data_IF_764797135959
#
_entry.id   IF_764797135959
#
_cell.length_a   1.000
_cell.length_b   1.000
_cell.length_c   1.000
_cell.angle_alpha   90.00
_cell.angle_beta   90.00
_cell.angle_gamma   90.00
#
_symmetry.space_group_name_H-M   'P 1'
#
loop_
_entity.id
_entity.type
_entity.pdbx_description
1 polymer ?
#
# COMPACT_ATOMS: atom_id res chain seq x y z
N UNK A 1 -17.07 14.62 -0.88
CA UNK A 1 -17.43 15.96 -1.07
C UNK A 1 -16.23 16.53 -0.84
N UNK A 2 -15.99 16.60 0.30
CA UNK A 2 -15.07 17.60 0.95
C UNK A 2 -13.61 17.16 0.33
N UNK A 3 -13.22 15.93 -0.17
CA UNK A 3 -11.77 15.46 -0.33
C UNK A 3 -11.96 16.35 -2.15
N UNK A 4 -13.06 16.04 -2.79
CA UNK A 4 -12.99 16.69 -4.19
C UNK A 4 -12.94 17.98 -4.28
N UNK A 5 -13.35 18.86 -3.06
CA UNK A 5 -13.55 19.84 -3.11
C UNK A 5 -11.68 20.67 -2.68
N UNK A 6 -11.38 19.54 -1.69
CA UNK A 6 -10.01 20.08 -1.29
C UNK A 6 -9.25 19.64 -2.67
N UNK A 7 -8.82 18.63 -3.19
CA UNK A 7 -8.86 18.76 -4.91
C UNK A 7 -8.30 19.61 -5.94
N UNK A 8 -10.02 20.27 -6.03
CA UNK A 8 -10.23 21.45 -7.05
C UNK A 8 -8.76 22.41 -6.41
N UNK A 9 -9.43 22.61 -4.99
CA UNK A 9 -8.40 23.75 -4.47
C UNK A 9 -7.08 23.62 -4.69
N UNK A 10 -6.45 22.54 -4.37
CA UNK A 10 -4.92 22.15 -5.03
C UNK A 10 -4.60 22.55 -6.48
N UNK A 11 -5.42 21.91 -7.24
CA UNK A 11 -5.18 22.20 -8.72
C UNK A 11 -5.17 23.37 -8.87
N UNK A 12 -5.69 24.02 -8.18
CA UNK A 12 -5.83 25.70 -8.62
C UNK A 12 -5.17 26.31 -7.83
N UNK A 13 -4.66 26.49 -6.86
CA UNK A 13 -3.04 26.83 -5.76
C UNK A 13 -2.03 25.86 -5.36
N UNK A 14 -1.87 25.92 -6.80
CA UNK A 14 -0.59 24.37 -6.50
C UNK A 14 0.84 25.24 -5.61
N UNK A 15 0.74 26.59 -5.64
CA UNK A 15 2.00 26.64 -4.88
C UNK A 15 2.09 26.68 -3.54
N UNK A 16 1.16 27.18 -2.96
CA UNK A 16 0.98 27.03 -1.41
C UNK A 16 0.89 25.83 -1.07
N UNK A 17 0.14 24.97 -1.42
CA UNK A 17 0.48 23.90 -1.13
C UNK A 17 1.53 22.91 -0.87
N UNK A 18 2.62 23.22 -1.95
CA UNK A 18 3.87 22.71 -1.79
C UNK A 18 4.23 23.14 -0.87
N UNK A 19 4.64 24.21 -0.51
CA UNK A 19 5.19 25.26 0.84
C UNK A 19 4.59 24.21 2.13
N UNK A 20 3.92 23.76 2.16
CA UNK A 20 3.05 23.46 3.43
C UNK A 20 3.22 21.76 3.75
N UNK A 21 3.54 21.12 3.01
CA UNK A 21 3.76 19.01 2.81
C UNK A 21 5.00 19.31 2.92
N UNK A 22 5.54 18.90 3.75
CA UNK A 22 6.92 18.32 3.85
C UNK A 22 6.97 17.26 2.62
N UNK A 23 8.42 17.19 2.39
CA UNK A 23 9.12 16.28 0.91
C UNK A 23 8.21 15.11 1.33
N UNK A 24 7.40 14.06 1.23
CA UNK A 24 7.16 12.78 0.77
C UNK A 24 8.00 12.61 -0.76
N UNK A 25 8.86 12.34 -0.60
CA UNK A 25 9.73 11.61 -1.76
C UNK A 25 9.82 11.77 -3.32
N UNK A 26 10.72 12.32 -3.43
CA UNK A 26 11.81 12.96 -4.99
C UNK A 26 10.88 11.97 -6.08
N UNK A 27 11.16 11.19 -5.81
CA UNK A 27 10.62 10.00 -7.11
C UNK A 27 9.48 10.12 -7.14
N UNK A 28 7.84 10.32 -6.10
CA UNK A 28 6.31 10.12 -6.57
C UNK A 28 6.21 11.31 -7.56
N UNK A 29 6.43 12.65 -7.12
CA UNK A 29 5.60 13.95 -7.88
C UNK A 29 5.95 13.85 -9.11
N UNK A 30 6.69 13.12 -10.28
CA UNK A 30 6.87 13.47 -11.82
C UNK A 30 6.17 12.09 -12.42
N UNK A 31 5.12 11.06 -11.27
CA UNK A 31 4.29 10.56 -12.70
C UNK A 31 2.22 11.12 -11.83
N UNK A 32 2.24 11.44 -10.97
CA UNK A 32 0.68 11.50 -10.36
C UNK A 32 0.89 12.95 -9.69
N UNK A 33 -0.23 13.52 -10.67
CA UNK A 33 -0.59 14.92 -9.97
C UNK A 33 -1.58 14.99 -8.67
N UNK A 34 -1.06 15.38 -7.65
CA UNK A 34 -1.23 14.79 -6.37
C UNK A 34 -3.14 15.91 -6.08
N UNK A 35 -3.08 16.55 -6.97
CA UNK A 35 -4.69 17.22 -7.11
C UNK A 35 -5.23 16.58 -8.00
N UNK A 36 -4.75 16.05 -8.74
CA UNK A 36 -5.74 14.72 -9.84
C UNK A 36 -6.37 13.90 -9.23
N UNK A 37 -5.56 13.09 -8.46
CA UNK A 37 -5.26 11.39 -7.90
C UNK A 37 -6.70 11.95 -6.68
N UNK A 38 -6.69 13.25 -5.93
CA UNK A 38 -7.46 13.46 -4.98
C UNK A 38 -8.76 14.02 -5.19
N UNK A 39 -9.06 14.56 -6.44
CA UNK A 39 -10.17 14.65 -7.46
C UNK A 39 -10.57 13.52 -7.68
N UNK A 40 -10.36 12.13 -8.23
CA UNK A 40 -10.86 10.99 -8.73
C UNK A 40 -11.01 10.00 -7.52
N UNK A 41 -10.19 10.01 -6.74
CA UNK A 41 -10.96 9.59 -4.78
C UNK A 41 -11.75 10.49 -4.43
N UNK A 42 -12.27 11.43 -4.60
CA UNK A 42 -13.23 12.39 -3.96
C UNK A 42 -14.07 12.37 -4.22
N UNK A 43 -14.07 11.85 -6.17
CA UNK A 43 -15.74 11.74 -6.85
C UNK A 43 -16.17 10.39 -6.63
N UNK A 44 -14.83 9.04 -6.89
CA UNK A 44 -15.57 8.03 -6.23
C UNK A 44 -15.94 7.69 -5.47
N UNK A 45 -15.73 8.35 -3.87
CA UNK A 45 -16.10 8.24 -2.56
C UNK A 45 -17.49 9.18 -2.62
N UNK A 46 -17.84 9.79 -3.53
CA UNK A 46 -19.06 10.71 -3.48
C UNK A 46 -20.36 9.94 -4.21
N UNK A 47 -19.82 9.02 -5.22
CA UNK A 47 -20.36 8.16 -5.87
C UNK A 47 -20.69 6.97 -5.44
N UNK A 48 -19.68 6.43 -4.52
CA UNK A 48 -20.40 5.47 -3.67
C UNK A 48 -21.71 5.72 -2.62
N UNK A 49 -21.37 6.93 -1.94
CA UNK A 49 -21.68 7.55 -0.76
C UNK A 49 -24.01 8.00 -1.41
N UNK A 50 -23.59 8.61 -2.52
CA UNK A 50 -24.98 8.57 -3.09
C UNK A 50 -25.65 7.36 -3.42
N UNK A 51 -24.79 6.24 -3.88
CA UNK A 51 -25.37 4.88 -4.42
C UNK A 51 -25.93 4.54 -3.22
N UNK A 52 -25.28 4.29 -2.33
CA UNK A 52 -25.38 3.83 -0.51
C UNK A 52 -26.64 4.94 -0.04
N UNK A 53 -26.70 5.85 -0.30
CA UNK A 53 -27.88 6.91 0.48
C UNK A 53 -28.87 6.76 -0.83
N UNK A 54 -29.11 6.75 -1.77
CA UNK A 54 -30.48 6.66 -2.76
C UNK A 54 -30.68 5.06 -3.01
N UNK A 55 -29.90 4.23 -2.28
CA UNK A 55 -30.10 2.74 -2.52
C UNK A 55 -31.52 2.39 -0.98
N UNK A 56 -30.15 3.20 0.23
CA UNK A 56 -31.68 3.14 1.53
C UNK A 56 -32.63 3.48 1.07
N UNK A 57 -32.58 5.01 0.76
CA UNK A 57 -34.08 5.86 1.14
C UNK A 57 -34.62 5.56 0.31
N UNK A 58 -34.64 4.69 -1.78
CA UNK A 58 -35.67 4.47 -2.51
C UNK A 58 -35.60 2.92 -2.45
N UNK A 59 -35.35 2.45 -1.52
CA UNK A 59 -35.29 0.75 -1.07
C UNK A 59 -35.09 -0.06 -2.67
N UNK A 60 -33.98 -0.01 -3.55
CA UNK A 60 -33.83 -0.40 -4.88
C UNK A 60 -32.96 -1.67 -4.25
N UNK A 61 -33.21 -2.19 -4.42
CA UNK A 61 -32.67 -3.80 -4.30
C UNK A 61 -31.24 -3.68 -5.42
N UNK A 62 -31.96 -3.30 -6.62
CA UNK A 62 -31.20 -3.32 -7.68
C UNK A 62 -29.56 -2.36 -7.44
N UNK A 63 -29.38 -0.90 -6.71
CA UNK A 63 -28.76 -0.22 -6.23
C UNK A 63 -27.88 -0.46 -5.01
N UNK A 64 -28.62 -1.14 -4.03
CA UNK A 64 -27.96 -1.97 -3.10
C UNK A 64 -27.18 -2.93 -2.87
N UNK A 65 -27.40 -4.02 -4.53
CA UNK A 65 -26.40 -4.91 -4.92
C UNK A 65 -25.37 -4.42 -5.92
N UNK A 66 -25.64 -3.17 -5.92
CA UNK A 66 -24.37 -2.36 -7.01
C UNK A 66 -23.36 -1.69 -6.02
N UNK A 67 -23.98 -1.32 -5.20
CA UNK A 67 -23.21 -0.82 -3.90
C UNK A 67 -22.37 -1.99 -3.37
N UNK A 68 -23.00 -3.22 -2.76
CA UNK A 68 -22.43 -4.07 -2.59
C UNK A 68 -21.17 -5.06 -3.39
N UNK A 69 -21.40 -4.66 -4.32
CA UNK A 69 -20.60 -5.66 -5.63
C UNK A 69 -19.29 -3.95 -5.86
N UNK A 70 -19.59 -2.96 -5.58
CA UNK A 70 -18.45 -2.23 -6.14
C UNK A 70 -17.33 -2.51 -4.63
N UNK A 71 -18.12 -2.52 -3.60
CA UNK A 71 -16.87 -2.70 -2.57
C UNK A 71 -16.81 -3.83 -2.34
N UNK A 72 -17.20 -5.06 -2.52
CA UNK A 72 -16.19 -5.95 -3.01
C UNK A 72 -15.28 -5.86 -3.92
N UNK A 73 -15.53 -5.29 -5.10
CA UNK A 73 -14.32 -5.13 -5.70
C UNK A 73 -13.06 -4.49 -5.25
N UNK A 74 -13.24 -3.40 -4.49
CA UNK A 74 -12.00 -2.63 -3.77
C UNK A 74 -11.83 -3.57 -2.65
N UNK A 75 -12.18 -3.69 -1.95
CA UNK A 75 -11.43 -4.70 -0.85
C UNK A 75 -10.88 -6.15 -1.04
N UNK A 76 -11.08 -6.42 -2.63
CA UNK A 76 -10.10 -7.34 -3.53
C UNK A 76 -9.03 -6.65 -4.41
N UNK A 77 -9.24 -5.68 -4.37
CA UNK A 77 -7.92 -4.58 -4.72
C UNK A 77 -7.13 -4.12 -3.51
N UNK A 78 -7.35 -4.03 -2.29
CA UNK A 78 -6.82 -3.26 -1.10
C UNK A 78 -5.86 -4.26 -1.04
N UNK A 79 -6.51 -5.89 -0.59
CA UNK A 79 -5.80 -6.65 -0.27
C UNK A 79 -4.74 -7.33 -1.30
N UNK A 80 -4.80 -7.54 -2.95
CA UNK A 80 -4.02 -7.68 -3.62
C UNK A 80 -3.07 -6.66 -3.46
N UNK A 81 -3.01 -5.16 -3.35
CA UNK A 81 -2.17 -4.34 -3.30
C UNK A 81 -1.24 -4.90 -1.92
N UNK A 82 -2.28 -4.86 -0.77
CA UNK A 82 -1.28 -5.22 0.05
C UNK A 82 0.13 -6.33 0.03
N UNK A 83 -0.60 -7.76 -0.45
CA UNK A 83 0.18 -9.00 -0.76
C UNK A 83 1.11 -7.89 -1.64
N UNK A 84 0.76 -7.19 -2.78
CA UNK A 84 2.32 -6.84 -3.51
C UNK A 84 2.97 -6.01 -3.18
N UNK A 85 2.66 -4.97 -2.80
CA UNK A 85 3.42 -4.60 -1.26
C UNK A 85 4.33 -5.26 -0.14
N UNK A 86 4.07 -6.17 -0.06
CA UNK A 86 4.57 -6.44 0.79
C UNK A 86 5.60 -7.81 0.42
N UNK A 87 5.23 -8.16 -1.09
CA UNK A 87 6.07 -9.28 -1.84
C UNK A 87 7.57 -7.96 -2.08
N UNK A 88 7.09 -7.01 -2.69
CA UNK A 88 8.18 -6.20 -3.45
C UNK A 88 9.31 -5.57 -2.16
N UNK A 89 8.19 -5.42 -0.60
CA UNK A 89 9.40 -4.86 -0.24
C UNK A 89 10.53 -5.82 0.13
N UNK A 90 10.86 -6.90 -0.26
CA UNK A 90 11.60 -7.43 -0.43
C UNK A 90 13.09 -7.16 -1.56
N UNK A 91 12.76 -6.22 -2.45
CA UNK A 91 13.78 -5.60 -3.68
C UNK A 91 14.91 -4.76 -2.82
N UNK A 92 14.46 -4.95 -1.78
CA UNK A 92 15.88 -4.00 -1.16
C UNK A 92 17.41 -4.13 -1.12
N UNK A 93 18.13 -3.04 -1.37
CA UNK A 93 19.71 -3.24 -1.23
C UNK A 93 19.97 -4.25 -0.22
N UNK A 94 19.81 -5.26 0.23
CA UNK A 94 20.29 -6.05 1.20
C UNK A 94 20.85 -7.42 1.09
N UNK A 95 21.65 -7.85 1.96
CA UNK A 95 22.14 -9.34 2.07
C UNK A 95 22.01 -10.19 2.95
N UNK A 96 21.54 -11.33 3.00
CA UNK A 96 21.14 -12.37 3.89
C UNK A 96 20.10 -11.89 4.42
N UNK A 97 19.27 -12.74 5.82
CA UNK A 97 18.34 -12.55 6.38
C UNK A 97 18.50 -11.50 7.33
N UNK A 98 19.71 -11.89 8.27
CA UNK A 98 20.37 -11.06 9.00
C UNK A 98 21.30 -9.78 8.93
N UNK A 99 22.50 -10.84 7.60
CA UNK A 99 23.74 -9.96 7.21
C UNK A 99 24.41 -11.18 6.46
N UNK A 100 25.81 -11.05 5.88
CA UNK A 100 26.25 -11.79 5.03
C UNK A 100 27.03 -12.93 5.41
N UNK A 101 27.15 -13.09 7.06
CA UNK A 101 27.26 -14.31 7.56
C UNK A 101 26.21 -15.92 7.08
N UNK A 102 25.11 -15.16 6.42
CA UNK A 102 23.61 -16.30 6.48
C UNK A 102 24.22 -17.04 4.96
N UNK A 103 25.26 -16.81 4.56
CA UNK A 103 25.78 -17.20 3.81
C UNK A 103 27.46 -18.27 3.80
N UNK A 104 27.37 -18.57 5.12
CA UNK A 104 28.89 -19.10 5.76
C UNK A 104 28.80 -20.42 5.45
N UNK A 105 27.68 -20.92 5.65
CA UNK A 105 27.56 -22.46 5.48
C UNK A 105 26.53 -22.57 3.92
N UNK A 106 26.55 -21.94 2.96
CA UNK A 106 26.06 -22.42 1.62
C UNK A 106 27.34 -23.00 0.56
N UNK A 107 26.95 -24.25 0.55
CA UNK A 107 27.71 -24.39 -1.10
C UNK A 107 29.04 -23.59 -1.48
N UNK A 108 28.77 -22.29 -1.83
CA UNK A 108 28.87 -21.33 -2.75
C UNK A 108 30.35 -21.08 -1.82
N UNK A 109 29.89 -20.35 -0.33
CA UNK A 109 31.06 -20.40 -0.07
C UNK A 109 32.10 -21.55 0.54
N UNK A 110 31.82 -22.14 0.89
CA UNK A 110 32.12 -23.90 0.99
C UNK A 110 33.09 -24.46 -0.25
N UNK A 111 32.72 -23.77 -1.43
CA UNK A 111 33.38 -24.36 -2.62
C UNK A 111 34.97 -23.30 -3.25
N UNK A 112 33.90 -22.03 -2.99
CA UNK A 112 34.73 -20.66 -3.73
C UNK A 112 35.32 -19.56 -2.27
N UNK A 113 34.92 -19.52 -1.01
CA UNK A 113 35.15 -18.87 -0.40
C UNK A 113 34.80 -17.06 -0.25
N UNK A 114 33.22 -17.51 -1.08
CA UNK A 114 33.06 -16.00 -1.37
C UNK A 114 31.45 -16.38 -1.34
N UNK A 115 31.19 -14.69 -1.26
CA UNK A 115 29.49 -14.27 -0.95
C UNK A 115 29.26 -13.91 -2.13
N UNK A 116 27.71 -13.41 -2.24
CA UNK A 116 26.88 -12.99 -3.47
C UNK A 116 27.71 -11.48 -3.60
N UNK A 117 27.49 -11.20 -4.55
CA UNK A 117 28.05 -9.75 -5.32
C UNK A 117 27.33 -8.32 -4.31
N UNK A 118 25.93 -8.95 -4.02
CA UNK A 118 24.78 -8.05 -3.59
C UNK A 118 25.35 -7.84 -1.81
N UNK A 119 26.34 -8.59 -1.39
CA UNK A 119 27.00 -8.67 -0.15
C UNK A 119 28.17 -7.61 -0.06
N UNK A 120 28.49 -6.99 -0.86
CA UNK A 120 29.83 -6.16 -1.70
C UNK A 120 29.21 -4.62 -1.94
N UNK A 121 29.47 -3.75 -1.04
CA UNK A 121 29.77 -2.22 -2.11
C UNK A 121 30.73 -2.31 -2.52
N UNK A 122 30.92 -2.37 -3.88
CA UNK A 122 31.91 -2.39 -4.70
C UNK A 122 31.92 -2.90 -6.69
N UNK A 123 32.51 -2.60 -6.92
CA UNK A 123 32.64 -2.94 -8.44
C UNK A 123 32.86 -4.33 -9.10
N UNK A 124 32.18 -5.09 -9.91
CA UNK A 124 32.49 -6.51 -9.69
C UNK A 124 33.54 -7.01 -10.88
N UNK A 125 34.84 -5.80 -10.56
CA UNK A 125 36.30 -6.31 -10.67
C UNK A 125 36.76 -7.13 -9.42
N UNK A 126 35.99 -7.24 -8.34
CA UNK A 126 36.88 -8.10 -6.97
C UNK A 126 35.98 -8.87 -6.18
N UNK A 127 36.42 -10.21 -6.45
CA UNK A 127 35.54 -11.10 -5.79
C UNK A 127 35.11 -10.49 -3.90
N UNK A 128 33.94 -10.85 -3.64
CA UNK A 128 33.37 -10.55 -2.28
C UNK A 128 33.75 -11.58 -1.63
N UNK A 129 34.51 -11.80 -0.53
CA UNK A 129 35.54 -12.02 0.20
C UNK A 129 34.59 -11.57 1.58
N UNK A 130 35.63 -12.41 3.00
CA UNK A 130 34.44 -12.13 4.07
C UNK A 130 35.23 -10.71 4.83
N UNK A 131 36.34 -10.28 4.55
CA UNK A 131 36.74 -9.05 4.79
C UNK A 131 35.97 -7.93 4.27
N UNK A 132 35.40 -7.98 2.84
CA UNK A 132 35.08 -7.32 1.82
C UNK A 132 33.78 -7.09 2.25
N UNK A 133 32.80 -8.32 2.70
CA UNK A 133 31.60 -8.36 2.93
C UNK A 133 31.11 -7.65 4.64
N UNK A 134 32.20 -7.81 5.43
CA UNK A 134 31.78 -7.13 6.82
C UNK A 134 32.67 -5.84 6.66
N UNK A 135 33.52 -5.45 5.60
CA UNK A 135 33.74 -3.89 5.43
C UNK A 135 32.51 -3.32 4.82
N UNK A 136 32.06 -3.88 4.19
CA UNK A 136 31.03 -3.44 3.26
C UNK A 136 29.58 -3.01 3.96
N UNK A 137 29.55 -3.73 5.43
CA UNK A 137 28.17 -3.36 6.15
C UNK A 137 26.94 -3.92 5.73
N UNK A 138 26.49 -4.41 4.29
CA UNK A 138 25.06 -4.67 3.77
C UNK A 138 24.28 -5.46 4.70
N UNK A 139 23.22 -4.42 5.15
CA UNK A 139 22.24 -4.73 6.18
C UNK A 139 21.36 -5.82 5.73
N UNK A 140 21.15 -6.71 6.90
CA UNK A 140 20.20 -7.61 6.42
C UNK A 140 19.08 -7.35 5.57
N UNK A 141 18.72 -8.14 4.91
CA UNK A 141 16.85 -7.90 4.38
C UNK A 141 16.06 -7.64 5.46
N UNK A 142 16.06 -8.69 6.28
CA UNK A 142 14.96 -8.71 7.63
C UNK A 142 14.93 -7.53 8.12
N UNK A 143 16.15 -6.62 8.96
CA UNK A 143 15.99 -5.85 9.60
C UNK A 143 15.76 -4.95 8.62
N UNK A 144 16.20 -4.50 7.41
CA UNK A 144 15.80 -4.03 6.59
C UNK A 144 14.19 -3.23 6.54
N UNK A 145 13.41 -4.61 6.12
CA UNK A 145 12.06 -4.61 5.99
C UNK A 145 11.37 -4.46 7.58
N UNK A 146 11.94 -4.65 8.47
CA UNK A 146 11.43 -4.70 9.69
C UNK A 146 11.54 -3.01 10.34
N UNK A 147 12.81 -2.11 9.79
CA UNK A 147 13.20 -1.25 10.05
C UNK A 147 11.93 -0.37 8.99
N UNK A 148 11.87 -0.65 7.87
CA UNK A 148 10.65 -0.01 6.90
C UNK A 148 9.55 0.17 7.79
N UNK A 149 8.89 -0.99 8.27
CA UNK A 149 7.65 -1.48 8.87
C UNK A 149 7.87 -0.61 10.26
N UNK A 150 8.36 -0.92 10.90
CA UNK A 150 8.46 -0.21 12.25
C UNK A 150 8.39 0.97 12.16
N UNK A 151 8.91 2.08 11.46
CA UNK A 151 8.85 3.43 11.44
C UNK A 151 7.74 4.45 11.19
N UNK A 152 7.10 3.40 10.59
CA UNK A 152 5.68 4.44 10.17
C UNK A 152 4.21 2.70 10.39
N UNK A 153 4.63 1.61 9.73
CA UNK A 153 3.51 0.68 10.06
C UNK A 153 2.70 0.93 11.16
N UNK A 154 2.54 1.60 12.11
CA UNK A 154 1.16 1.68 13.32
C UNK A 154 0.12 2.61 12.57
N UNK A 155 0.56 3.81 11.75
CA UNK A 155 0.03 5.22 11.61
C UNK A 155 -0.68 4.31 10.15
N UNK A 156 0.03 4.02 9.05
CA UNK A 156 -0.51 3.47 7.93
C UNK A 156 -1.30 1.83 8.38
N UNK A 157 -0.80 0.86 8.92
CA UNK A 157 -1.46 -0.27 9.41
C UNK A 157 -3.02 0.40 10.17
N UNK A 158 -2.96 1.33 10.93
CA UNK A 158 -4.32 1.69 11.71
C UNK A 158 -5.23 2.35 10.69
N UNK A 159 -4.65 2.93 9.54
CA UNK A 159 -5.99 3.28 8.63
C UNK A 159 -6.32 2.42 7.94
N UNK A 160 -5.22 1.23 7.03
CA UNK A 160 -5.97 0.73 6.39
C UNK A 160 -7.03 -0.74 6.85
N UNK A 161 -6.58 -1.13 8.43
CA UNK A 161 -7.22 -1.99 9.50
C UNK A 161 -8.45 -1.33 9.17
N UNK A 162 -8.82 0.52 9.60
CA UNK A 162 -10.13 0.96 9.66
C UNK A 162 -10.61 0.74 8.74
N UNK A 163 -10.22 1.36 7.23
CA UNK A 163 -10.43 1.19 6.05
C UNK A 163 -11.68 -0.40 5.71
N UNK A 164 -10.46 -1.28 5.67
CA UNK A 164 -11.00 -2.38 6.31
C UNK A 164 -12.48 -2.68 6.71
N UNK A 165 -12.42 -2.53 7.81
CA UNK A 165 -13.52 -2.71 8.79
C UNK A 165 -14.65 -1.68 8.58
N UNK A 166 -14.68 -0.51 7.93
CA UNK A 166 -15.74 0.30 7.69
C UNK A 166 -16.68 -0.21 6.26
N UNK A 167 -15.39 -1.13 5.38
CA UNK A 167 -15.78 -1.63 4.10
C UNK A 167 -17.07 -2.77 4.56
N UNK A 168 -16.46 -3.71 5.59
CA UNK A 168 -17.08 -4.99 6.20
C UNK A 168 -18.43 -4.44 6.17
N UNK A 169 -18.18 -3.89 7.63
CA UNK A 169 -19.48 -3.06 8.13
C UNK A 169 -20.69 -2.86 7.14
N UNK A 170 -20.53 -2.08 6.05
CA UNK A 170 -21.09 -1.10 5.04
C UNK A 170 -21.39 -2.46 4.09
N UNK A 171 -20.50 -3.71 3.86
CA UNK A 171 -21.22 -4.94 3.27
C UNK A 171 -22.45 -5.21 3.79
N UNK A 172 -22.05 -5.74 5.41
CA UNK A 172 -23.30 -6.49 6.01
C UNK A 172 -24.06 -5.76 6.32
N UNK A 173 -24.49 -3.97 6.33
CA UNK A 173 -25.80 -3.32 6.41
C UNK A 173 -26.15 -3.41 5.41
N UNK A 174 -25.47 -3.41 3.65
CA UNK A 174 -25.88 -3.91 2.78
C UNK A 174 -26.91 -5.07 2.41
N UNK A 175 -26.18 -5.98 2.75
CA UNK A 175 -26.90 -7.40 2.91
C UNK A 175 -27.94 -7.44 4.09
N UNK A 176 -27.70 -6.90 4.73
CA UNK A 176 -29.02 -7.01 5.70
C UNK A 176 -29.97 -6.31 5.06
N UNK A 177 -29.94 -4.96 4.28
CA UNK A 177 -31.39 -4.39 3.99
C UNK A 177 -31.80 -4.89 2.82
N UNK A 178 -30.38 -5.63 2.44
CA UNK A 178 -31.39 -6.16 0.87
C UNK A 178 -32.19 -7.34 1.45
N UNK A 179 -31.95 -8.13 2.27
CA UNK A 179 -32.56 -9.21 2.84
C UNK A 179 -34.37 -8.66 3.44
N UNK A 180 -33.84 -7.35 4.48
CA UNK A 180 -35.11 -6.82 5.05
C UNK A 180 -36.39 -6.50 3.23
N UNK A 181 -35.53 -5.79 2.47
CA UNK A 181 -36.52 -5.67 1.60
C UNK A 181 -37.37 -6.04 0.68
N UNK A 182 -36.32 -7.73 0.34
CA UNK A 182 -36.77 -9.17 -0.10
C UNK A 182 -37.99 -9.39 0.59
N UNK A 183 -37.69 -9.92 1.75
CA UNK A 183 -39.16 -10.41 2.81
C UNK A 183 -40.13 -8.71 2.46
N UNK A 184 -39.54 -7.56 2.54
CA UNK A 184 -41.17 -6.97 2.46
C UNK A 184 -41.61 -7.26 1.29
N UNK A 185 -41.48 -7.50 0.11
CA UNK A 185 -41.66 -7.77 -1.43
C UNK A 185 -42.54 -8.67 -1.16
N UNK A 186 -42.65 -9.70 -0.56
CA UNK A 186 -43.44 -11.06 -0.26
C UNK A 186 -44.75 -10.94 0.55
#
# INVERSE_FOLDING_TARGET
MCLAAAGIWVTVDRDSFMTILPPFTDNFQNQVNVGIFSITIGAVMTLLGLLGCCGAQKESKCLLIMFFSIILIICIAETAAAVVALVYSSYLQCCGFSNYTDFSESYYYEQYGLYPSTCCAGSELFPCDEDNADFSNVVGCFKQIVKIVQTKVSIVGGIAAGVTAIEVAAMGVSMYLYCYLDKKAT
#
